data_IF_573172522853
#
_entry.id   IF_573172522853
#
_cell.length_a   1.000
_cell.length_b   1.000
_cell.length_c   1.000
_cell.angle_alpha   90.00
_cell.angle_beta   90.00
_cell.angle_gamma   90.00
#
_symmetry.space_group_name_H-M   'P 1'
#
loop_
_entity.id
_entity.type
_entity.pdbx_description
1 polymer ?
#
# COMPACT_ATOMS: atom_id res chain seq x y z
N UNK A 1 -6.95 -10.54 5.19
CA UNK A 1 -7.02 -9.64 6.22
C UNK A 1 -7.35 -8.29 5.88
N UNK A 2 -8.29 -7.68 6.70
CA UNK A 2 -8.87 -6.25 5.93
C UNK A 2 -7.79 -4.93 6.97
N UNK A 3 -7.53 -4.28 6.33
CA UNK A 3 -6.44 -3.19 7.27
C UNK A 3 -7.50 -2.44 7.52
N UNK A 4 -8.57 -2.02 7.48
CA UNK A 4 -9.70 -1.25 7.67
C UNK A 4 -10.23 -1.71 9.26
N UNK A 5 -11.18 -2.50 8.64
CA UNK A 5 -11.91 -3.15 9.76
C UNK A 5 -10.93 -4.72 10.71
N UNK A 6 -10.15 -4.54 10.31
CA UNK A 6 -9.13 -6.01 11.24
C UNK A 6 -10.22 -7.22 10.80
N UNK A 7 -10.70 -7.35 9.70
CA UNK A 7 -11.87 -8.69 9.81
C UNK A 7 -11.20 -9.40 8.75
N UNK A 8 -11.25 -10.55 8.52
CA UNK A 8 -10.55 -11.59 7.73
C UNK A 8 -11.76 -11.95 6.59
N UNK A 9 -11.04 -11.75 5.74
CA UNK A 9 -11.38 -11.34 4.13
C UNK A 9 -11.46 -13.46 3.45
N UNK A 10 -12.57 -13.33 3.85
CA UNK A 10 -12.97 -14.72 3.41
C UNK A 10 -13.92 -14.87 1.99
N UNK A 11 -12.43 -15.62 0.84
CA UNK A 11 -12.79 -15.53 -0.59
C UNK A 11 -12.50 -14.01 -0.98
N UNK A 12 -10.94 -14.04 -1.01
CA UNK A 12 -10.21 -13.32 -1.50
C UNK A 12 -10.74 -12.94 -2.90
N UNK A 13 -11.18 -14.12 -3.58
CA UNK A 13 -11.21 -13.93 -5.47
C UNK A 13 -12.42 -13.04 -5.68
N UNK A 14 -13.39 -12.96 -4.98
CA UNK A 14 -14.75 -12.44 -4.91
C UNK A 14 -14.74 -11.12 -4.45
N UNK A 15 -13.79 -10.71 -4.15
CA UNK A 15 -13.82 -9.38 -2.85
C UNK A 15 -12.68 -8.73 -3.61
N UNK A 16 -12.75 -7.04 -3.13
CA UNK A 16 -12.00 -6.16 -4.02
C UNK A 16 -10.87 -6.32 -3.20
N UNK A 17 -9.82 -6.24 -4.22
CA UNK A 17 -8.31 -5.89 -4.36
C UNK A 17 -8.10 -4.60 -4.34
N UNK A 18 -6.83 -3.91 -4.06
CA UNK A 18 -6.10 -2.88 -4.26
C UNK A 18 -4.34 -3.71 -4.29
N UNK A 19 -3.95 -2.79 -5.80
CA UNK A 19 -2.64 -3.44 -5.98
C UNK A 19 -1.80 -2.25 -5.82
N UNK A 20 -0.83 -2.05 -4.22
CA UNK A 20 0.18 -1.14 -4.42
C UNK A 20 1.79 -1.15 -4.52
N UNK A 21 2.48 -0.62 -4.83
CA UNK A 21 3.69 -0.35 -5.44
C UNK A 21 3.87 -0.88 -7.29
N UNK A 22 5.03 -0.88 -7.90
CA UNK A 22 4.56 -1.34 -9.42
C UNK A 22 6.10 -2.82 -9.37
N UNK A 23 5.98 -3.36 -10.28
CA UNK A 23 6.32 -5.02 -10.29
C UNK A 23 6.57 -5.58 -9.51
N UNK A 24 7.34 -6.05 -9.20
CA UNK A 24 7.99 -7.16 -8.09
C UNK A 24 8.13 -7.28 -6.90
N UNK A 25 7.69 -5.80 -6.79
CA UNK A 25 7.65 -5.36 -5.08
C UNK A 25 5.86 -4.75 -4.71
N UNK A 26 4.83 -5.34 -5.75
CA UNK A 26 3.80 -4.78 -5.69
C UNK A 26 3.09 -5.64 -4.67
N UNK A 27 2.30 -5.13 -3.64
CA UNK A 27 1.39 -5.51 -2.54
C UNK A 27 0.29 -6.19 -3.11
N UNK A 28 -0.46 -7.42 -2.43
CA UNK A 28 -1.58 -7.29 -2.97
C UNK A 28 -2.82 -7.17 -1.40
N UNK A 29 -3.44 -5.81 -1.45
CA UNK A 29 -4.32 -5.54 -0.57
C UNK A 29 -5.92 -6.34 -0.50
N UNK A 30 -6.69 -7.08 0.44
CA UNK A 30 -7.86 -7.65 0.02
C UNK A 30 -8.48 -6.55 1.04
N UNK A 31 -9.95 -6.25 0.74
CA UNK A 31 -10.80 -5.56 1.34
C UNK A 31 -12.05 -6.48 2.00
N UNK A 32 -12.73 -6.01 2.93
CA UNK A 32 -14.21 -6.89 2.80
C UNK A 32 -14.97 -6.01 1.92
N UNK A 33 -15.11 -4.59 1.69
CA UNK A 33 -16.33 -4.29 0.82
C UNK A 33 -15.39 -3.33 0.51
N UNK A 34 -15.94 -2.90 -0.78
CA UNK A 34 -15.43 -1.52 -1.97
C UNK A 34 -15.19 -0.18 -0.85
N UNK A 35 -16.25 -0.21 0.33
CA UNK A 35 -16.20 0.75 0.90
C UNK A 35 -14.74 0.73 1.62
N UNK A 36 -14.57 0.00 2.10
CA UNK A 36 -13.44 -0.25 3.34
C UNK A 36 -12.14 0.51 1.88
N UNK A 37 -12.45 -0.54 1.01
CA UNK A 37 -11.08 0.06 -0.22
C UNK A 37 -11.15 1.22 -0.20
N UNK A 38 -11.90 2.15 -0.46
CA UNK A 38 -11.92 3.56 -0.89
C UNK A 38 -11.84 4.17 0.30
N UNK A 39 -12.09 4.10 2.01
CA UNK A 39 -11.43 5.06 2.85
C UNK A 39 -9.84 4.30 3.19
N UNK A 40 -9.53 3.39 2.59
CA UNK A 40 -8.22 2.76 2.93
C UNK A 40 -7.09 4.14 1.51
N UNK A 41 -7.43 4.12 0.59
CA UNK A 41 -7.46 4.54 -0.16
C UNK A 41 -7.25 6.40 -0.17
N UNK A 42 -8.20 6.66 0.30
CA UNK A 42 -8.29 8.20 1.04
C UNK A 42 -7.66 8.20 1.82
N UNK A 43 -7.11 7.50 3.17
CA UNK A 43 -6.32 7.66 4.30
C UNK A 43 -4.90 7.46 3.49
N UNK A 44 -4.62 6.46 2.94
CA UNK A 44 -3.39 6.35 2.29
C UNK A 44 -3.19 7.15 1.22
N UNK A 45 -3.49 8.00 0.45
CA UNK A 45 -3.42 9.63 -0.31
C UNK A 45 -2.81 10.59 0.58
N UNK A 46 -3.54 10.48 1.71
CA UNK A 46 -3.22 11.43 3.43
C UNK A 46 -1.67 11.25 3.93
N UNK A 47 -1.33 9.66 4.12
CA UNK A 47 -0.25 9.05 4.41
C UNK A 47 0.97 9.25 3.22
N UNK A 48 0.74 9.11 1.75
CA UNK A 48 1.94 8.91 0.80
C UNK A 48 2.33 10.73 0.84
N UNK A 49 2.79 10.93 1.75
CA UNK A 49 3.74 12.43 2.29
C UNK A 49 5.46 11.48 0.93
N UNK A 50 5.36 11.12 0.52
CA UNK A 50 6.44 10.54 -0.53
C UNK A 50 7.76 10.82 0.17
N UNK A 51 8.35 9.75 0.58
CA UNK A 51 9.80 9.48 1.12
C UNK A 51 10.36 8.83 0.03
N UNK A 52 10.40 9.78 -1.37
CA UNK A 52 10.93 10.05 -2.08
C UNK A 52 12.16 9.53 -1.49
N UNK A 53 12.91 8.18 -1.66
CA UNK A 53 14.39 7.81 -1.05
C UNK A 53 15.34 7.98 -2.32
N UNK A 54 15.36 9.60 -2.01
CA UNK A 54 16.45 10.27 -3.23
C UNK A 54 18.01 9.92 -1.97
N UNK A 55 18.23 8.81 -2.38
CA UNK A 55 19.20 7.93 -0.95
C UNK A 55 20.63 7.80 -2.12
N UNK A 56 20.42 8.87 -2.87
CA UNK A 56 21.90 9.35 -3.80
C UNK A 56 22.16 10.36 -3.46
N UNK A 57 22.35 10.42 -2.38
CA UNK A 57 23.32 11.71 -1.68
C UNK A 57 24.94 11.04 -1.84
N UNK A 58 25.69 11.05 -2.47
CA UNK A 58 26.90 11.00 -2.92
C UNK A 58 27.55 10.87 -1.56
N UNK A 59 28.24 9.67 -0.93
CA UNK A 59 28.88 9.17 -0.01
C UNK A 59 30.32 9.53 -0.54
N UNK A 60 31.12 11.02 -0.44
CA UNK A 60 32.57 11.02 -1.27
C UNK A 60 33.46 10.85 0.15
N UNK A 61 33.97 9.64 -0.13
CA UNK A 61 35.24 9.52 1.28
C UNK A 61 36.47 10.07 0.54
N UNK A 62 36.37 11.25 0.12
CA UNK A 62 37.52 11.41 0.04
C UNK A 62 38.80 11.12 1.27
N UNK A 63 39.77 10.54 0.89
CA UNK A 63 41.51 10.00 1.80
C UNK A 63 41.94 10.71 2.34
#
# INVERSE_FOLDING_TARGET
MDPITLRDVSNPDDHPCLYEGDGEKGVEIYFESEETKRLYMDMALEGQKVICGNVSDDYVAEG
#
